data_IF_854473263953
#
_entry.id   IF_854473263953
#
_cell.length_a   1.000
_cell.length_b   1.000
_cell.length_c   1.000
_cell.angle_alpha   90.00
_cell.angle_beta   90.00
_cell.angle_gamma   90.00
#
_symmetry.space_group_name_H-M   'P 1'
#
loop_
_entity.id
_entity.type
_entity.pdbx_description
1 polymer ?
#
# COMPACT_ATOMS: atom_id res chain seq x y z
N UNK A 1 0.42 22.10 6.39
CA UNK A 1 1.47 23.02 6.80
C UNK A 1 1.29 24.13 7.41
N UNK A 2 2.34 24.48 8.49
CA UNK A 2 1.87 25.69 9.17
C UNK A 2 1.65 27.19 8.13
N UNK A 3 1.08 27.77 8.83
CA UNK A 3 0.24 29.18 8.18
C UNK A 3 2.04 29.95 7.87
N UNK A 4 2.91 30.06 9.07
CA UNK A 4 3.86 30.80 9.20
C UNK A 4 4.79 30.38 8.06
N UNK A 5 4.99 29.43 7.16
CA UNK A 5 5.64 28.60 6.48
C UNK A 5 5.24 29.16 4.83
N UNK A 6 4.36 29.87 4.79
CA UNK A 6 3.59 30.00 3.31
C UNK A 6 4.79 31.81 2.77
N UNK A 7 5.36 32.07 4.14
CA UNK A 7 6.35 33.32 3.60
C UNK A 7 7.75 32.75 3.24
N UNK A 8 8.12 30.99 3.09
CA UNK A 8 9.34 30.73 3.02
C UNK A 8 8.62 30.22 1.39
N UNK A 9 7.61 29.88 0.68
CA UNK A 9 7.29 29.60 -0.30
C UNK A 9 8.44 30.26 -1.49
N UNK A 10 8.68 31.61 -1.71
CA UNK A 10 9.42 32.33 -2.76
C UNK A 10 10.80 31.41 -2.76
N UNK A 11 11.47 31.01 -1.54
CA UNK A 11 12.49 30.87 -0.89
C UNK A 11 12.80 28.87 -1.40
N UNK A 12 11.57 28.20 -1.12
CA UNK A 12 11.26 27.18 -1.43
C UNK A 12 11.06 26.60 -3.27
N UNK A 13 10.12 27.61 -3.78
CA UNK A 13 10.00 27.68 -4.99
C UNK A 13 11.59 27.48 -6.06
N UNK A 14 12.29 28.60 -5.48
CA UNK A 14 13.36 29.42 -6.08
C UNK A 14 14.83 28.08 -6.03
N UNK A 15 14.54 27.01 -4.61
CA UNK A 15 15.63 26.33 -4.17
C UNK A 15 14.83 25.12 -5.37
N UNK A 16 13.92 25.21 -5.86
CA UNK A 16 13.29 23.92 -7.22
C UNK A 16 13.63 24.25 -7.77
N UNK A 17 13.93 25.31 -8.00
CA UNK A 17 14.25 25.68 -9.67
C UNK A 17 15.80 25.55 -9.68
N UNK A 18 16.82 26.06 -9.02
CA UNK A 18 18.04 25.81 -8.95
C UNK A 18 18.32 24.64 -9.37
N UNK A 19 17.49 23.68 -8.38
CA UNK A 19 17.58 21.74 -8.53
C UNK A 19 17.43 21.51 -9.48
N UNK A 20 16.43 22.16 -10.45
CA UNK A 20 15.84 21.24 -11.37
C UNK A 20 15.33 22.26 -12.58
N UNK A 21 16.09 23.19 -13.39
CA UNK A 21 15.66 24.08 -14.26
C UNK A 21 14.92 23.38 -15.04
N UNK A 22 14.73 22.20 -15.73
CA UNK A 22 13.68 22.09 -16.57
C UNK A 22 12.06 22.11 -16.08
N UNK A 23 11.84 22.84 -14.30
CA UNK A 23 10.74 23.40 -14.06
C UNK A 23 10.54 24.63 -14.84
N UNK A 24 11.30 25.56 -15.33
CA UNK A 24 11.05 27.06 -16.12
C UNK A 24 9.26 26.90 -16.10
N UNK A 25 9.24 26.36 -17.11
CA UNK A 25 7.81 26.36 -18.08
C UNK A 25 6.44 26.40 -16.80
N UNK A 26 7.13 25.51 -15.92
CA UNK A 26 5.34 25.15 -15.14
C UNK A 26 5.58 26.54 -13.67
N UNK A 27 6.65 26.91 -14.05
CA UNK A 27 7.30 28.22 -12.49
C UNK A 27 6.59 29.21 -13.06
N UNK A 28 6.48 29.98 -13.81
CA UNK A 28 5.36 30.64 -15.11
C UNK A 28 3.98 30.57 -14.87
N UNK A 29 3.75 29.39 -14.47
CA UNK A 29 2.48 29.08 -14.14
C UNK A 29 1.84 29.02 -12.90
N UNK A 30 2.55 29.21 -12.43
CA UNK A 30 2.20 29.46 -10.42
C UNK A 30 1.55 30.75 -9.99
N UNK A 31 0.38 30.70 -9.58
CA UNK A 31 -0.08 31.73 -8.55
C UNK A 31 0.81 31.65 -7.02
N UNK A 32 1.89 32.39 -6.98
CA UNK A 32 2.45 32.24 -5.88
C UNK A 32 1.83 32.87 -4.61
N UNK A 33 0.63 33.56 -4.70
CA UNK A 33 -0.17 34.35 -3.76
C UNK A 33 -1.69 33.34 -3.13
N UNK A 34 -1.09 32.32 -4.00
CA UNK A 34 -2.35 31.33 -3.87
C UNK A 34 -1.99 30.46 -2.73
N UNK A 35 -3.09 30.74 -1.56
CA UNK A 35 -3.43 29.72 -0.81
C UNK A 35 -3.87 29.03 -0.61
N UNK A 36 -3.79 27.21 -0.35
CA UNK A 36 -4.60 25.85 -0.94
C UNK A 36 -5.00 25.75 0.42
N UNK A 37 -6.01 24.98 0.85
CA UNK A 37 -6.14 24.55 2.22
C UNK A 37 -5.50 23.27 2.77
N UNK A 38 -4.35 23.24 2.49
CA UNK A 38 -3.13 22.84 2.69
C UNK A 38 -2.31 23.75 4.18
N UNK A 39 -2.68 24.57 4.01
CA UNK A 39 -2.11 25.75 5.03
C UNK A 39 -2.81 26.13 6.09
N UNK A 40 -3.21 25.35 6.97
CA UNK A 40 -4.07 25.48 8.25
C UNK A 40 -3.03 24.73 9.64
N UNK A 41 -2.71 25.85 10.10
CA UNK A 41 -2.32 25.79 11.77
C UNK A 41 -3.42 24.42 12.55
N UNK A 42 -4.54 24.70 12.58
CA UNK A 42 -5.40 23.99 13.18
C UNK A 42 -5.79 22.58 12.93
N UNK A 43 -4.68 22.24 11.75
CA UNK A 43 -4.77 20.44 10.79
C UNK A 43 -2.83 20.16 11.29
N UNK A 44 -2.25 21.20 11.77
CA UNK A 44 -1.12 20.33 12.27
C UNK A 44 -0.55 19.69 13.16
N UNK A 45 -0.29 18.90 13.43
CA UNK A 45 0.14 17.78 14.86
C UNK A 45 1.30 17.74 15.02
N UNK A 46 2.55 16.83 15.24
CA UNK A 46 2.97 17.05 15.97
C UNK A 46 4.27 17.10 14.34
N UNK A 47 3.63 16.94 13.24
CA UNK A 47 4.69 16.99 12.13
C UNK A 47 3.62 17.31 10.68
N UNK A 48 3.95 17.87 10.41
CA UNK A 48 3.62 18.77 8.88
C UNK A 48 4.05 18.16 7.82
N UNK A 49 3.21 18.33 6.85
CA UNK A 49 3.26 17.44 5.19
C UNK A 49 4.76 17.74 4.83
N UNK A 50 5.30 16.69 4.70
CA UNK A 50 6.85 16.45 3.54
C UNK A 50 7.13 17.52 2.82
N UNK A 51 7.86 18.46 2.53
CA UNK A 51 7.43 19.29 1.25
C UNK A 51 9.66 19.42 0.96
N UNK A 52 9.44 20.12 -0.07
CA UNK A 52 11.23 20.37 -0.69
C UNK A 52 11.78 21.54 0.55
N UNK A 53 12.66 21.55 0.55
CA UNK A 53 13.47 22.22 1.47
C UNK A 53 13.75 23.31 0.82
N UNK A 54 14.45 24.53 1.73
CA UNK A 54 14.90 26.07 0.94
C UNK A 54 16.23 25.83 0.70
N UNK A 55 16.91 24.50 0.87
CA UNK A 55 18.65 24.41 0.19
C UNK A 55 18.25 23.40 -0.91
N UNK A 56 18.88 24.20 -2.32
CA UNK A 56 18.80 23.29 -3.66
C UNK A 56 19.54 21.83 -3.23
N UNK A 57 18.96 21.30 -3.33
CA UNK A 57 19.29 19.68 -3.99
C UNK A 57 20.68 19.03 -4.83
N UNK A 58 21.43 18.69 -5.06
CA UNK A 58 22.35 18.61 -5.73
C UNK A 58 21.24 16.58 -6.30
N UNK A 59 20.97 16.25 -7.38
CA UNK A 59 20.39 15.31 -7.92
C UNK A 59 20.62 14.22 -8.26
N UNK A 60 21.99 14.52 -8.43
CA UNK A 60 23.14 13.44 -9.59
C UNK A 60 23.44 12.43 -8.69
N UNK A 61 23.53 12.25 -7.37
CA UNK A 61 23.58 11.21 -6.40
C UNK A 61 22.66 10.13 -6.08
N UNK A 62 21.40 10.92 -6.07
CA UNK A 62 20.28 9.99 -5.62
C UNK A 62 20.15 8.88 -6.73
N UNK A 63 19.91 7.76 -6.25
CA UNK A 63 19.28 6.56 -7.05
C UNK A 63 17.79 7.25 -7.48
N UNK A 64 17.28 6.11 -8.72
CA UNK A 64 16.17 6.56 -9.58
C UNK A 64 14.83 6.40 -8.71
N UNK A 65 14.95 5.26 -7.60
CA UNK A 65 14.01 5.29 -6.48
C UNK A 65 14.23 6.72 -5.66
N UNK A 66 15.05 7.12 -5.06
CA UNK A 66 15.25 9.17 -4.42
C UNK A 66 14.63 9.73 -5.31
N UNK A 67 14.83 9.58 -6.54
CA UNK A 67 14.84 10.92 -7.62
C UNK A 67 13.26 10.61 -7.60
N UNK A 68 12.60 10.00 -8.19
CA UNK A 68 10.91 9.43 -8.03
C UNK A 68 10.30 9.97 -6.63
N UNK A 69 10.86 9.32 -5.36
CA UNK A 69 10.37 10.07 -4.12
C UNK A 69 10.49 11.45 -4.32
N UNK A 70 11.95 12.18 -4.62
CA UNK A 70 12.05 13.33 -4.33
C UNK A 70 11.09 14.21 -5.53
N UNK A 71 10.68 13.51 -6.64
CA UNK A 71 10.07 14.29 -8.23
C UNK A 71 8.29 14.20 -7.18
N UNK A 72 8.10 13.38 -6.59
CA UNK A 72 6.60 12.93 -5.74
C UNK A 72 6.42 13.91 -5.52
N UNK A 73 7.39 14.07 -4.28
CA UNK A 73 7.39 15.21 -3.17
C UNK A 73 6.95 16.79 -3.68
N UNK A 74 8.01 16.38 -4.37
CA UNK A 74 8.06 18.53 -5.63
C UNK A 74 6.70 18.80 -6.25
N UNK A 75 6.27 18.04 -7.06
CA UNK A 75 4.99 17.53 -7.79
C UNK A 75 3.89 17.68 -7.09
N UNK A 76 3.73 17.25 -5.67
CA UNK A 76 2.47 17.08 -4.62
C UNK A 76 2.44 19.23 -4.54
N UNK A 77 3.86 19.51 -4.06
CA UNK A 77 4.45 21.39 -3.27
C UNK A 77 3.95 21.73 -4.69
N UNK A 78 3.99 21.83 -5.89
CA UNK A 78 3.71 22.73 -6.74
C UNK A 78 2.57 23.09 -6.89
N UNK A 79 1.49 21.31 -7.34
CA UNK A 79 -0.12 21.37 -7.40
C UNK A 79 -0.73 22.88 -6.06
N UNK A 80 0.24 22.93 -5.17
CA UNK A 80 -0.57 23.97 -4.30
C UNK A 80 -0.54 25.18 -4.62
N UNK A 81 0.34 25.91 -6.15
CA UNK A 81 0.52 27.27 -6.40
C UNK A 81 -0.37 26.63 -7.95
N UNK A 82 -1.23 25.87 -7.91
CA UNK A 82 -1.71 25.93 -9.41
C UNK A 82 -2.92 25.93 -9.81
N UNK A 83 -3.92 26.17 -10.38
CA UNK A 83 -5.47 26.59 -10.20
C UNK A 83 -6.29 24.97 -10.00
N UNK A 84 -7.53 24.99 -10.17
CA UNK A 84 -8.35 24.10 -9.56
C UNK A 84 -8.23 23.40 -11.26
N UNK A 85 -8.62 21.94 -10.91
CA UNK A 85 -8.51 21.07 -12.00
C UNK A 85 -10.23 20.85 -12.55
N UNK A 86 -10.68 21.40 -13.64
CA UNK A 86 -11.90 22.32 -14.11
C UNK A 86 -12.44 21.21 -14.98
N UNK A 87 -13.35 20.61 -15.49
CA UNK A 87 -13.85 19.86 -16.33
C UNK A 87 -15.66 19.91 -16.25
N UNK A 88 -15.87 20.07 -17.47
CA UNK A 88 -17.43 19.54 -17.89
C UNK A 88 -17.85 17.98 -17.65
N UNK A 89 -19.12 17.63 -16.77
CA UNK A 89 -19.52 16.25 -16.49
C UNK A 89 -20.64 16.39 -17.15
N UNK A 90 -21.22 15.90 -18.48
CA UNK A 90 -22.27 15.51 -19.12
C UNK A 90 -23.06 14.55 -19.12
N UNK A 91 -24.24 14.41 -18.35
CA UNK A 91 -24.61 12.92 -18.53
C UNK A 91 -25.95 13.61 -19.17
N UNK A 92 -26.52 12.06 -20.37
CA UNK A 92 -26.62 12.29 -21.92
C UNK A 92 -27.93 10.99 -21.27
N UNK A 93 -29.25 11.11 -21.05
CA UNK A 93 -30.22 9.78 -21.23
C UNK A 93 -30.91 10.23 -22.53
N UNK A 94 -30.76 8.74 -23.07
CA UNK A 94 -31.53 8.70 -24.63
C UNK A 94 -32.38 7.36 -23.90
N UNK A 95 -33.39 7.83 -24.50
CA UNK A 95 -35.00 6.62 -24.50
C UNK A 95 -34.83 6.03 -26.02
N UNK A 96 -34.29 4.53 -26.20
CA UNK A 96 -34.56 4.08 -27.50
C UNK A 96 -35.28 2.35 -27.32
N UNK A 97 -36.32 2.63 -27.87
CA UNK A 97 -37.45 1.88 -27.78
C UNK A 97 -38.50 1.89 -26.42
N UNK A 98 -38.00 0.98 -25.72
CA UNK A 98 -38.11 0.68 -23.74
C UNK A 98 -37.28 0.64 -23.02
N UNK A 99 -36.01 1.09 -23.39
CA UNK A 99 -34.62 1.24 -23.16
C UNK A 99 -34.65 2.56 -22.80
N UNK A 100 -34.12 3.06 -21.68
CA UNK A 100 -33.26 4.21 -21.02
C UNK A 100 -31.76 4.03 -20.78
N UNK A 101 -31.28 4.48 -22.28
CA UNK A 101 -29.50 4.45 -22.18
C UNK A 101 -29.15 5.79 -21.31
N UNK A 102 -28.04 5.53 -20.56
CA UNK A 102 -27.43 6.64 -20.17
C UNK A 102 -26.00 6.68 -20.83
N UNK A 103 -25.52 8.02 -20.89
CA UNK A 103 -24.10 7.85 -21.30
C UNK A 103 -23.24 8.65 -20.24
N UNK A 104 -22.23 9.11 -19.72
CA UNK A 104 -21.68 10.01 -19.11
C UNK A 104 -20.16 10.25 -20.09
N UNK A 105 -20.05 11.75 -20.00
CA UNK A 105 -19.07 12.40 -20.67
C UNK A 105 -17.83 13.13 -19.94
N UNK A 106 -16.98 13.20 -19.90
CA UNK A 106 -16.17 13.75 -18.96
C UNK A 106 -15.25 15.23 -20.27
N UNK A 107 -15.35 16.10 -20.21
CA UNK A 107 -14.24 17.41 -20.90
C UNK A 107 -13.31 18.26 -19.77
N UNK A 108 -12.37 17.94 -20.16
CA UNK A 108 -11.02 18.48 -19.48
C UNK A 108 -11.60 20.14 -20.15
N UNK A 109 -11.66 21.35 -19.03
CA UNK A 109 -11.53 23.24 -19.48
C UNK A 109 -10.32 23.08 -19.19
N UNK A 110 -9.88 22.61 -17.94
CA UNK A 110 -8.87 23.59 -17.05
C UNK A 110 -8.16 22.50 -16.42
N UNK A 111 -6.23 22.10 -16.69
CA UNK A 111 -6.07 20.93 -16.43
C UNK A 111 -5.78 21.50 -15.07
N UNK A 112 -5.37 22.47 -14.53
CA UNK A 112 -5.29 23.02 -13.20
C UNK A 112 -3.75 22.21 -12.55
N UNK A 113 -4.02 21.95 -11.17
CA UNK A 113 -2.39 21.09 -10.88
C UNK A 113 -2.14 19.96 -11.38
N UNK A 114 -3.33 19.19 -12.12
CA UNK A 114 -2.99 18.15 -12.54
C UNK A 114 -1.41 17.90 -13.99
N UNK A 115 -1.17 19.61 -13.89
CA UNK A 115 -0.23 19.69 -14.76
C UNK A 115 1.29 19.11 -13.84
N UNK A 116 1.26 18.70 -13.12
CA UNK A 116 2.44 18.67 -12.18
C UNK A 116 2.28 17.07 -11.75
N UNK A 117 1.45 16.44 -11.68
CA UNK A 117 0.77 14.86 -11.25
C UNK A 117 1.08 14.13 -12.40
N UNK A 118 1.79 12.70 -12.30
CA UNK A 118 1.48 11.95 -13.46
C UNK A 118 -0.19 11.65 -13.48
N UNK A 119 -0.42 11.51 -14.85
CA UNK A 119 -1.83 10.93 -15.07
C UNK A 119 -1.96 9.87 -14.85
N UNK A 120 -2.75 9.05 -13.61
CA UNK A 120 -2.86 7.61 -13.34
C UNK A 120 -3.37 6.94 -15.02
N UNK A 121 -1.97 5.99 -14.77
CA UNK A 121 -2.21 5.16 -16.12
C UNK A 121 -4.07 4.65 -15.84
N UNK A 122 -4.46 4.29 -16.68
CA UNK A 122 -5.86 3.68 -16.51
C UNK A 122 -5.33 2.19 -16.55
N UNK A 123 -5.70 1.80 -15.43
CA UNK A 123 -6.24 0.56 -14.85
C UNK A 123 -7.38 -0.12 -16.15
N UNK A 124 -6.49 -0.83 -16.51
CA UNK A 124 -7.20 -1.68 -17.89
C UNK A 124 -8.49 -2.63 -17.02
N UNK A 125 -8.74 -2.58 -16.03
CA UNK A 125 -9.68 -3.74 -15.48
C UNK A 125 -11.05 -2.25 -14.78
N UNK A 126 -11.02 -1.48 -15.30
CA UNK A 126 -11.82 -0.40 -14.57
C UNK A 126 -13.03 0.35 -15.17
N UNK A 127 -14.13 0.20 -14.97
CA UNK A 127 -15.33 0.99 -15.52
C UNK A 127 -14.82 2.96 -15.80
N UNK A 128 -13.82 3.12 -15.52
CA UNK A 128 -13.16 4.86 -15.35
C UNK A 128 -13.21 4.94 -17.06
N UNK A 129 -13.15 4.08 -17.85
CA UNK A 129 -12.95 4.15 -19.07
C UNK A 129 -14.08 5.18 -19.74
N UNK A 130 -15.01 4.42 -19.36
CA UNK A 130 -16.77 4.91 -19.77
C UNK A 130 -16.62 6.31 -19.40
N UNK A 131 -16.36 6.72 -17.92
CA UNK A 131 -15.94 8.08 -17.35
C UNK A 131 -15.09 9.15 -17.96
N UNK A 132 -14.34 8.57 -18.96
CA UNK A 132 -13.07 9.81 -19.48
C UNK A 132 -13.38 10.32 -20.54
N UNK A 133 -14.77 9.21 -21.56
CA UNK A 133 -14.92 9.90 -22.73
C UNK A 133 -15.90 11.36 -22.92
N UNK A 134 -15.06 11.88 -24.07
CA UNK A 134 -15.55 12.92 -24.66
C UNK A 134 -17.63 13.09 -25.15
N UNK A 135 -18.05 13.20 -24.47
CA UNK A 135 -19.57 13.14 -25.39
C UNK A 135 -19.90 14.82 -26.08
N UNK A 136 -19.95 14.20 -27.69
CA UNK A 136 -20.35 15.36 -28.38
C UNK A 136 -21.03 15.91 -27.95
N UNK A 137 -21.47 17.53 -28.49
CA UNK A 137 -22.04 18.50 -27.94
C UNK A 137 -23.95 18.06 -28.15
N UNK A 138 -24.49 17.87 -27.98
CA UNK A 138 -26.37 17.25 -27.45
C UNK A 138 -26.65 18.57 -26.77
N UNK A 139 -28.23 18.34 -27.40
CA UNK A 139 -29.31 18.83 -26.59
C UNK A 139 -30.64 18.75 -26.69
N UNK A 140 -31.73 18.82 -25.86
CA UNK A 140 -32.65 18.13 -25.60
C UNK A 140 -33.28 17.87 -26.87
N UNK A 141 -34.45 16.26 -27.19
CA UNK A 141 -35.26 16.22 -28.39
C UNK A 141 -34.07 16.04 -29.62
N UNK A 142 -32.69 15.70 -29.42
CA UNK A 142 -32.37 15.56 -30.48
C UNK A 142 -32.35 14.13 -30.63
N UNK A 143 -32.64 13.37 -32.24
CA UNK A 143 -32.48 12.22 -32.13
C UNK A 143 -31.10 11.65 -32.62
N UNK A 144 -30.71 10.69 -32.46
CA UNK A 144 -29.19 9.79 -32.47
C UNK A 144 -29.66 8.50 -33.38
N UNK A 145 -28.83 8.09 -34.25
CA UNK A 145 -28.94 6.61 -35.14
C UNK A 145 -28.00 5.79 -33.87
N UNK A 146 -28.69 4.74 -33.95
CA UNK A 146 -28.14 3.37 -33.39
C UNK A 146 -27.23 3.00 -34.22
N UNK A 147 -25.60 2.78 -34.43
CA UNK A 147 -25.28 2.46 -35.59
C UNK A 147 -24.54 0.94 -34.95
N UNK A 148 -24.97 0.83 -33.99
CA UNK A 148 -24.41 -0.67 -33.06
C UNK A 148 -24.78 -0.82 -32.02
N UNK A 149 -24.97 -2.41 -31.71
CA UNK A 149 -25.90 -2.83 -30.27
C UNK A 149 -25.14 -4.07 -29.94
N UNK A 150 -24.36 -3.89 -28.77
CA UNK A 150 -23.58 -4.95 -28.54
C UNK A 150 -24.30 -5.54 -27.07
N UNK A 151 -24.19 -6.95 -26.92
CA UNK A 151 -24.70 -7.22 -25.94
C UNK A 151 -23.49 -7.88 -24.68
N UNK A 152 -23.68 -6.72 -23.56
CA UNK A 152 -21.98 -7.15 -22.56
C UNK A 152 -22.62 -8.28 -21.60
N UNK A 153 -21.99 -9.80 -22.12
CA UNK A 153 -22.17 -10.37 -21.47
C UNK A 153 -21.12 -10.17 -19.58
N UNK A 154 -21.48 -9.69 -18.89
CA UNK A 154 -20.45 -9.62 -17.73
C UNK A 154 -20.74 -11.03 -16.39
N UNK A 155 -19.59 -11.01 -15.93
CA UNK A 155 -19.61 -11.61 -14.74
C UNK A 155 -19.50 -10.57 -13.71
N UNK A 156 -19.58 -10.86 -12.37
CA UNK A 156 -19.01 -10.65 -10.99
C UNK A 156 -17.72 -11.28 -10.75
N UNK A 157 -16.15 -10.21 -10.39
CA UNK A 157 -15.66 -10.77 -9.90
C UNK A 157 -15.11 -10.99 -8.52
N UNK A 158 -14.50 -11.81 -7.78
CA UNK A 158 -14.29 -11.64 -6.45
C UNK A 158 -13.31 -10.56 -6.07
N UNK A 159 -13.16 -9.83 -4.55
CA UNK A 159 -12.70 -8.77 -4.46
C UNK A 159 -11.12 -8.53 -5.25
N UNK A 160 -10.75 -7.38 -5.46
CA UNK A 160 -8.90 -7.70 -5.64
C UNK A 160 -7.87 -7.63 -4.72
N UNK A 161 -6.95 -8.89 -4.55
CA UNK A 161 -6.04 -9.04 -3.50
C UNK A 161 -5.09 -7.40 -3.46
N UNK A 162 -5.21 -7.00 -1.88
CA UNK A 162 -4.15 -5.70 -1.47
C UNK A 162 -3.01 -6.07 -1.92
N UNK A 163 -2.92 -4.67 -2.59
CA UNK A 163 -0.89 -4.41 -2.89
C UNK A 163 -0.86 -3.74 -1.24
N UNK A 164 0.80 -3.48 -1.62
CA UNK A 164 0.94 -2.95 0.39
C UNK A 164 0.81 -1.61 0.21
N UNK A 165 0.64 -0.82 -0.67
CA UNK A 165 -0.06 0.26 -0.52
C UNK A 165 -1.37 1.10 0.00
N UNK A 166 -2.26 -0.28 -0.79
CA UNK A 166 -3.75 -0.82 -0.14
C UNK A 166 -3.64 -0.94 1.32
N UNK A 167 -3.04 -2.19 1.58
CA UNK A 167 -2.89 -2.26 2.67
C UNK A 167 -2.66 -1.50 3.55
N UNK A 168 -1.63 -0.92 3.71
CA UNK A 168 -1.30 0.68 4.42
C UNK A 168 -2.48 1.32 4.81
N UNK A 169 -3.45 1.59 3.33
CA UNK A 169 -4.82 2.48 3.67
C UNK A 169 -6.06 1.67 3.90
N UNK A 170 -5.81 1.01 3.97
CA UNK A 170 -6.85 -0.19 4.94
C UNK A 170 -6.48 -0.48 6.62
N UNK A 171 -5.48 -0.41 6.63
CA UNK A 171 -4.61 0.12 8.26
C UNK A 171 -4.91 1.53 8.94
N UNK A 172 -4.73 1.96 7.81
CA UNK A 172 -5.18 3.64 8.58
C UNK A 172 -6.93 3.89 8.30
N UNK A 173 -7.30 3.08 7.32
CA UNK A 173 -9.26 3.10 7.35
C UNK A 173 -9.97 1.81 8.06
N UNK A 174 -9.15 1.07 9.13
CA UNK A 174 -9.38 -0.15 9.54
C UNK A 174 -10.84 0.09 10.47
N UNK A 175 -11.02 1.28 10.96
CA UNK A 175 -12.14 1.43 11.66
C UNK A 175 -14.03 0.77 10.78
N UNK A 176 -13.97 0.72 9.44
CA UNK A 176 -14.50 -0.03 8.34
C UNK A 176 -15.09 -1.30 8.86
N UNK A 177 -14.10 -1.91 9.55
CA UNK A 177 -13.88 -3.19 9.89
C UNK A 177 -14.42 -3.80 11.30
N UNK A 178 -14.66 -2.53 11.92
CA UNK A 178 -15.52 -2.56 13.19
C UNK A 178 -16.67 -2.46 13.39
N UNK A 179 -17.62 -3.21 14.41
CA UNK A 179 -18.90 -2.75 14.23
C UNK A 179 -19.27 -1.90 14.80
N UNK A 180 -18.71 -1.61 16.71
CA UNK A 180 -18.62 -0.81 17.75
C UNK A 180 -18.79 0.46 17.36
N UNK A 181 -19.81 1.60 17.07
CA UNK A 181 -19.76 2.63 17.23
C UNK A 181 -18.58 3.35 17.63
N UNK A 182 -18.62 3.39 19.24
CA UNK A 182 -17.51 3.83 20.28
C UNK A 182 -16.54 3.52 19.84
N UNK A 183 -15.58 2.10 19.44
CA UNK A 183 -14.43 1.84 19.09
C UNK A 183 -14.22 2.20 17.65
N UNK A 184 -15.17 1.94 16.61
CA UNK A 184 -14.97 2.88 15.39
C UNK A 184 -14.65 4.41 15.46
N UNK A 185 -15.23 5.30 16.25
CA UNK A 185 -14.70 6.67 16.04
C UNK A 185 -13.47 6.61 16.91
N UNK A 186 -13.00 5.87 17.96
CA UNK A 186 -11.78 6.15 18.47
C UNK A 186 -10.65 5.86 17.17
N UNK A 187 -10.71 4.49 16.43
CA UNK A 187 -10.03 4.26 15.48
C UNK A 187 -10.08 5.65 14.22
N UNK A 188 -11.03 6.45 14.29
CA UNK A 188 -10.95 6.74 13.55
C UNK A 188 -9.76 8.31 13.84
N UNK A 189 -10.20 8.65 15.12
CA UNK A 189 -9.38 9.75 15.71
C UNK A 189 -8.06 9.70 16.03
N UNK A 190 -7.41 7.87 15.99
CA UNK A 190 -6.01 7.82 16.20
C UNK A 190 -5.72 7.24 14.87
N UNK A 191 -6.32 7.58 13.77
CA UNK A 191 -6.05 7.10 12.25
C UNK A 191 -5.41 5.56 11.96
N UNK A 192 -6.01 4.99 13.27
CA UNK A 192 -6.38 3.78 12.46
C UNK A 192 -5.62 2.60 13.64
N UNK A 193 -4.98 1.66 12.47
CA UNK A 193 -3.52 0.87 13.25
C UNK A 193 -2.43 0.95 12.92
N UNK A 194 -1.36 1.28 14.20
CA UNK A 194 0.33 1.47 13.61
C UNK A 194 -0.01 3.22 13.18
N UNK A 195 1.10 3.18 13.58
CA UNK A 195 1.61 4.98 13.38
C UNK A 195 2.06 4.90 11.46
N UNK A 196 1.94 6.31 10.87
CA UNK A 196 3.08 6.42 9.93
C UNK A 196 4.47 5.64 9.72
N UNK A 197 4.76 5.60 11.00
CA UNK A 197 6.65 5.32 10.90
C UNK A 197 6.25 3.90 11.05
N UNK A 198 5.03 2.94 11.76
CA UNK A 198 5.07 1.69 11.54
C UNK A 198 4.53 0.75 10.69
N UNK A 199 3.94 0.78 10.35
CA UNK A 199 2.64 0.62 9.30
C UNK A 199 4.36 -0.33 8.16
N UNK A 200 4.83 0.19 7.54
CA UNK A 200 5.50 -0.26 6.55
C UNK A 200 6.71 -1.46 7.00
N UNK A 201 7.00 -1.39 8.10
CA UNK A 201 8.21 -1.79 8.82
C UNK A 201 7.15 -3.43 9.00
N UNK A 202 5.60 -3.39 9.96
CA UNK A 202 5.06 -4.01 10.18
C UNK A 202 4.66 -4.76 8.76
N UNK A 203 4.07 -4.73 7.76
CA UNK A 203 4.47 -5.58 6.48
C UNK A 203 5.45 -5.97 6.15
N UNK A 204 6.73 -5.59 6.23
CA UNK A 204 7.97 -6.15 5.89
C UNK A 204 8.30 -6.80 6.68
N UNK A 205 8.21 -6.99 8.04
CA UNK A 205 7.91 -7.64 9.12
C UNK A 205 7.20 -9.63 8.77
N UNK A 206 5.88 -9.09 8.56
CA UNK A 206 5.04 -10.11 8.13
C UNK A 206 5.31 -10.70 6.42
N UNK A 207 5.91 -10.32 6.09
CA UNK A 207 6.67 -10.72 4.79
C UNK A 207 8.06 -11.42 4.96
N UNK A 208 9.08 -10.91 5.63
CA UNK A 208 10.27 -11.76 6.17
C UNK A 208 9.83 -13.18 6.96
N UNK A 209 8.40 -12.83 7.63
CA UNK A 209 8.36 -14.36 8.16
C UNK A 209 7.15 -15.16 7.79
N UNK A 210 7.36 -14.81 6.43
CA UNK A 210 6.42 -15.68 5.30
C UNK A 210 5.13 -15.63 6.00
N UNK A 211 4.17 -15.15 6.38
CA UNK A 211 2.99 -14.67 6.63
C UNK A 211 2.14 -14.17 5.42
N UNK A 212 3.43 -13.40 5.11
CA UNK A 212 2.38 -12.35 3.87
C UNK A 212 3.41 -12.82 2.16
N UNK A 213 3.14 -13.16 1.25
CA UNK A 213 3.68 -13.61 0.44
C UNK A 213 3.29 -12.23 -1.06
N UNK A 214 4.29 -12.21 -2.07
CA UNK A 214 4.03 -11.04 -3.12
C UNK A 214 4.05 -11.76 -3.97
N UNK A 215 2.76 -11.39 -5.01
CA UNK A 215 2.49 -12.23 -6.19
C UNK A 215 2.35 -10.75 -7.13
N UNK A 216 3.64 -10.68 -8.05
CA UNK A 216 3.39 -9.19 -8.79
C UNK A 216 3.87 -8.03 -8.17
N UNK A 217 2.52 -7.04 -8.24
CA UNK A 217 2.23 -5.93 -7.39
C UNK A 217 1.43 -6.83 -6.31
N UNK A 218 0.53 -7.59 -6.35
CA UNK A 218 -0.49 -7.97 -5.11
C UNK A 218 0.94 -8.54 -4.14
N UNK A 219 -0.19 -9.23 -2.75
CA UNK A 219 0.29 -9.36 -1.33
C UNK A 219 -1.01 -9.92 -1.09
N UNK A 220 -0.40 -11.21 -0.70
CA UNK A 220 -2.08 -12.66 -0.70
C UNK A 220 -1.42 -13.27 0.82
N UNK A 221 -2.21 -13.09 1.84
CA UNK A 221 -2.44 -14.58 3.04
C UNK A 221 -1.37 -15.90 2.30
N UNK A 222 -0.10 -16.59 2.91
CA UNK A 222 0.04 -17.58 3.45
C UNK A 222 -1.17 -18.38 3.99
N UNK A 223 -0.71 -20.09 3.74
CA UNK A 223 -1.29 -21.00 4.68
C UNK A 223 -0.54 -21.05 6.00
N UNK A 224 0.31 -20.51 6.46
CA UNK A 224 1.12 -20.41 7.77
C UNK A 224 0.02 -18.71 8.53
N UNK A 225 -0.08 -18.27 7.70
CA UNK A 225 -0.91 -17.23 8.00
C UNK A 225 -2.29 -17.08 8.66
N UNK A 226 -3.03 -18.29 7.53
CA UNK A 226 -4.67 -18.90 8.25
C UNK A 226 -4.41 -19.56 9.05
N UNK A 227 -3.54 -20.41 9.14
CA UNK A 227 -3.43 -21.36 10.07
C UNK A 227 -2.99 -19.98 11.49
N UNK A 228 -2.79 -19.39 11.67
CA UNK A 228 -2.02 -18.52 12.97
C UNK A 228 -3.02 -17.58 13.42
N UNK A 229 -3.68 -17.35 12.42
CA UNK A 229 -4.97 -16.50 12.55
C UNK A 229 -6.04 -17.22 12.91
N UNK A 230 -6.49 -18.67 12.86
CA UNK A 230 -7.16 -20.03 13.03
C UNK A 230 -7.17 -20.10 14.83
N UNK A 231 -5.36 -20.00 14.68
CA UNK A 231 -4.99 -20.14 16.04
C UNK A 231 -5.25 -19.08 17.05
N UNK A 232 -4.88 -17.44 16.30
CA UNK A 232 -4.60 -16.43 17.72
C UNK A 232 -6.23 -16.35 17.88
N UNK A 233 -6.70 -15.78 19.64
CA UNK A 233 -7.82 -15.54 20.41
C UNK A 233 -8.17 -14.83 19.30
N UNK A 234 -9.79 -14.46 18.72
CA UNK A 234 -10.48 -13.42 18.36
C UNK A 234 -10.10 -12.42 18.91
N UNK A 235 -10.20 -12.23 20.05
CA UNK A 235 -9.83 -11.12 20.75
C UNK A 235 -8.39 -10.13 20.22
N UNK A 236 -7.50 -10.92 19.87
CA UNK A 236 -6.11 -10.22 19.84
C UNK A 236 -5.91 -9.96 18.19
N UNK A 237 -7.31 -11.00 17.54
CA UNK A 237 -7.33 -10.86 15.57
C UNK A 237 -7.64 -9.45 15.51
N UNK A 238 -8.95 -8.78 16.26
CA UNK A 238 -9.57 -8.05 16.03
C UNK A 238 -9.14 -6.97 16.36
N UNK A 239 -8.94 -5.86 15.46
CA UNK A 239 -8.42 -4.62 15.36
C UNK A 239 -9.22 -3.34 16.71
N UNK A 240 -10.16 -3.79 17.24
CA UNK A 240 -11.26 -3.44 18.19
C UNK A 240 -10.74 -3.22 19.76
N UNK A 241 -9.56 -4.64 19.37
CA UNK A 241 -9.01 -4.50 20.79
C UNK A 241 -7.83 -3.19 21.10
N UNK A 242 -7.32 -2.63 19.34
CA UNK A 242 -6.53 -1.74 19.58
C UNK A 242 -7.09 -0.48 20.06
N UNK A 243 -8.42 -0.40 19.44
CA UNK A 243 -8.94 1.21 19.82
C UNK A 243 -9.02 0.83 21.17
N UNK A 244 -9.46 -0.05 22.07
CA UNK A 244 -9.51 -0.03 23.63
C UNK A 244 -8.36 0.34 24.09
N UNK A 245 -6.98 -0.02 23.90
CA UNK A 245 -5.83 0.47 24.46
C UNK A 245 -5.70 1.61 24.10
N UNK A 246 -5.98 2.34 22.40
CA UNK A 246 -5.47 3.46 22.62
C UNK A 246 -6.25 4.62 23.49
N UNK A 247 -7.48 4.23 23.86
CA UNK A 247 -8.43 4.77 24.73
C UNK A 247 -7.99 4.91 26.16
N UNK A 248 -7.42 3.39 26.97
CA UNK A 248 -6.70 3.78 27.83
C UNK A 248 -5.12 4.50 27.75
N UNK A 249 -4.74 4.56 26.61
CA UNK A 249 -3.05 5.40 26.73
C UNK A 249 -3.62 6.57 26.52
N UNK A 250 -4.77 7.30 26.00
CA UNK A 250 -5.25 8.63 26.42
C UNK A 250 -6.07 9.13 27.71
N UNK A 251 -6.63 7.91 28.29
CA UNK A 251 -6.92 8.49 30.05
C UNK A 251 -5.77 8.13 30.56
N UNK A 252 -4.62 7.47 30.13
CA UNK A 252 -3.38 7.89 31.15
C UNK A 252 -2.55 8.93 30.66
N UNK A 253 -2.87 9.76 29.84
CA UNK A 253 -2.19 10.88 29.67
C UNK A 253 -2.85 12.12 29.52
N UNK A 254 -4.14 11.57 30.40
CA UNK A 254 -5.15 12.90 30.42
C UNK A 254 -5.25 12.41 32.24
N UNK A 255 -4.41 11.84 32.38
CA UNK A 255 -4.56 11.67 34.41
C UNK A 255 -5.41 10.90 35.04
N UNK A 256 -6.91 10.20 33.84
CA UNK A 256 -7.59 9.49 34.55
C UNK A 256 -7.37 8.10 34.58
N UNK A 257 -6.54 7.05 34.27
CA UNK A 257 -6.20 5.98 34.34
C UNK A 257 -4.69 6.04 34.82
N UNK A 258 -3.95 5.43 36.14
CA UNK A 258 -2.69 5.32 36.00
C UNK A 258 -2.06 3.94 35.48
N UNK A 259 -0.67 4.12 35.07
CA UNK A 259 0.00 3.33 34.32
C UNK A 259 0.08 2.16 35.09
N UNK A 260 0.35 1.88 36.20
CA UNK A 260 -0.02 0.62 37.15
C UNK A 260 -0.99 -0.14 37.07
N UNK A 261 -2.15 0.75 37.33
CA UNK A 261 -3.74 -0.23 36.95
C UNK A 261 -3.85 -0.68 35.65
N UNK A 262 -3.20 0.32 34.62
CA UNK A 262 -3.46 -0.07 33.28
C UNK A 262 -2.79 -1.62 33.16
N UNK A 263 -1.47 -1.57 33.58
CA UNK A 263 -0.31 -2.90 33.36
C UNK A 263 -0.67 -4.13 33.95
N UNK A 264 -1.35 -4.11 35.16
CA UNK A 264 -2.28 -4.68 35.63
C UNK A 264 -3.34 -5.47 35.46
N UNK A 265 -3.89 -4.85 34.73
CA UNK A 265 -5.27 -5.44 33.81
C UNK A 265 -5.09 -6.27 32.65
N UNK A 266 -3.69 -5.50 31.96
CA UNK A 266 -2.94 -6.33 30.50
C UNK A 266 -2.42 -7.45 30.84
N UNK A 267 -2.11 -7.46 32.25
CA UNK A 267 -1.35 -8.90 32.87
C UNK A 267 -2.40 -9.64 32.84
N UNK A 268 -3.31 -9.27 34.16
CA UNK A 268 -4.44 -10.49 34.66
C UNK A 268 -4.90 -11.14 32.92
N UNK A 269 -5.33 -9.90 31.75
CA UNK A 269 -5.95 -10.60 30.25
C UNK A 269 -5.01 -11.36 30.18
N UNK A 270 -4.05 -11.53 29.76
CA UNK A 270 -2.72 -11.70 29.40
C UNK A 270 -3.10 -13.61 30.14
N UNK A 271 -2.63 -13.25 31.33
CA UNK A 271 -2.63 -14.66 32.42
C UNK A 271 -3.84 -15.55 31.80
N UNK A 272 -5.52 -14.78 31.75
CA UNK A 272 -6.33 -15.97 31.18
C UNK A 272 -6.21 -16.20 29.86
N UNK A 273 -5.96 -15.12 29.10
CA UNK A 273 -5.65 -15.84 27.40
C UNK A 273 -4.57 -17.11 27.20
N UNK A 274 -3.59 -16.75 27.94
CA UNK A 274 -2.68 -18.13 28.02
C UNK A 274 -3.69 -19.32 28.90
N UNK A 275 -3.77 -19.30 30.08
CA UNK A 275 -4.42 -20.31 30.72
C UNK A 275 -5.87 -21.22 29.98
N UNK A 276 -6.77 -20.42 29.64
CA UNK A 276 -7.43 -20.85 28.55
C UNK A 276 -7.23 -21.68 26.75
N UNK A 277 -5.89 -21.18 26.37
CA UNK A 277 -5.07 -21.65 25.64
C UNK A 277 -4.38 -22.78 25.28
N UNK A 278 -3.53 -22.31 26.74
CA UNK A 278 -2.59 -23.40 26.84
C UNK A 278 -3.22 -25.00 26.71
N UNK A 279 -4.01 -25.42 27.15
CA UNK A 279 -4.49 -26.55 25.97
C UNK A 279 -4.69 -26.57 24.69
N UNK A 280 -4.71 -26.04 24.05
CA UNK A 280 -5.36 -25.44 22.83
C UNK A 280 -3.93 -26.70 22.22
N UNK A 281 -3.92 -27.70 21.45
CA UNK A 281 -3.07 -28.23 20.37
C UNK A 281 -3.53 -27.49 18.87
N UNK A 282 -2.33 -27.21 18.15
CA UNK A 282 -2.50 -25.91 17.24
C UNK A 282 -2.01 -27.69 16.16
N UNK A 283 -3.07 -27.94 15.18
CA UNK A 283 -2.83 -28.77 13.90
C UNK A 283 -2.58 -27.87 13.21
N UNK A 284 -1.12 -27.42 13.19
CA UNK A 284 -0.11 -26.82 11.98
C UNK A 284 -0.22 -27.39 10.95
N UNK A 285 -1.19 -27.62 9.91
CA UNK A 285 -0.31 -28.18 8.73
C UNK A 285 0.54 -27.06 7.76
N UNK A 286 1.62 -27.35 8.21
CA UNK A 286 2.50 -26.76 7.38
C UNK A 286 2.40 -27.94 6.19
N UNK A 287 3.37 -27.36 5.13
CA UNK A 287 3.45 -27.88 4.09
C UNK A 287 4.81 -28.72 4.01
N UNK A 288 4.38 -30.33 4.38
CA UNK A 288 5.77 -31.03 3.86
C UNK A 288 6.07 -31.06 2.69
N UNK A 289 7.46 -30.96 3.42
CA UNK A 289 8.90 -31.39 2.32
C UNK A 289 8.86 -32.90 2.13
N UNK A 290 10.05 -33.29 1.19
CA UNK A 290 10.01 -34.80 1.08
C UNK A 290 10.62 -35.43 2.59
N UNK A 291 10.48 -36.65 2.95
CA UNK A 291 10.89 -37.08 4.10
C UNK A 291 12.72 -37.19 3.98
N UNK A 292 12.73 -36.73 5.30
CA UNK A 292 13.84 -36.60 5.98
C UNK A 292 14.66 -38.03 5.54
N UNK A 293 16.29 -37.85 4.63
CA UNK A 293 16.84 -39.14 4.26
C UNK A 293 17.43 -39.39 5.45
N UNK A 294 17.57 -39.22 6.41
CA UNK A 294 18.02 -39.88 7.47
C UNK A 294 17.32 -40.21 8.54
N UNK A 295 16.26 -39.89 8.85
CA UNK A 295 15.37 -40.22 9.81
C UNK A 295 13.47 -40.46 9.26
N UNK A 296 13.29 -40.14 7.95
CA UNK A 296 11.98 -40.40 7.53
C UNK A 296 11.32 -39.13 7.84
N UNK A 297 11.02 -38.73 9.41
CA UNK A 297 10.57 -37.45 9.28
C UNK A 297 10.01 -36.06 8.42
N UNK A 298 9.43 -35.70 8.57
CA UNK A 298 8.80 -34.55 7.56
C UNK A 298 10.14 -33.44 7.55
N UNK A 299 10.18 -33.16 6.46
CA UNK A 299 11.23 -32.03 6.35
C UNK A 299 10.48 -30.51 6.37
N UNK A 300 11.37 -29.01 6.51
CA UNK A 300 10.90 -27.78 6.27
C UNK A 300 11.70 -27.05 5.73
N UNK A 301 11.49 -26.21 5.06
CA UNK A 301 12.31 -24.83 3.74
C UNK A 301 12.77 -24.24 4.59
N UNK A 302 13.95 -24.23 4.72
CA UNK A 302 15.41 -23.44 5.70
C UNK A 302 15.70 -22.61 4.57
N UNK A 303 16.03 -21.69 4.37
CA UNK A 303 17.33 -20.87 3.26
C UNK A 303 18.29 -20.35 4.00
N UNK A 304 19.17 -20.96 3.31
CA UNK A 304 21.23 -21.19 3.80
C UNK A 304 22.00 -20.38 3.17
N UNK A 305 23.09 -20.24 3.18
CA UNK A 305 24.27 -19.49 2.47
C UNK A 305 23.95 -19.92 0.79
N UNK A 306 23.48 -20.90 0.53
CA UNK A 306 23.23 -21.58 -0.95
C UNK A 306 22.34 -21.57 -1.77
N UNK A 307 20.88 -20.79 -0.95
CA UNK A 307 20.14 -21.03 -1.07
C UNK A 307 19.13 -21.79 -0.14
N UNK A 308 17.48 -21.95 -1.00
CA UNK A 308 16.80 -22.28 0.21
C UNK A 308 16.47 -24.28 -0.34
N UNK A 309 16.59 -24.91 0.78
CA UNK A 309 16.74 -25.99 1.38
C UNK A 309 15.79 -26.71 2.16
N UNK A 310 15.46 -27.86 2.15
CA UNK A 310 14.68 -28.78 3.07
C UNK A 310 15.58 -28.90 4.30
N UNK A 311 15.55 -28.70 5.43
CA UNK A 311 15.85 -29.19 6.78
C UNK A 311 14.68 -30.44 7.78
N UNK A 312 15.66 -31.55 8.57
CA UNK A 312 14.65 -32.30 9.13
C UNK A 312 13.87 -31.14 10.34
N UNK A 313 12.49 -31.81 10.14
CA UNK A 313 12.08 -31.02 11.30
C UNK A 313 12.27 -31.50 12.89
N UNK A 314 13.08 -32.60 13.21
CA UNK A 314 13.67 -32.84 14.32
C UNK A 314 15.34 -32.19 14.87
N UNK A 315 15.61 -30.76 13.85
CA UNK A 315 16.59 -30.59 14.43
C UNK A 315 16.67 -29.84 15.53
N UNK A 316 17.55 -30.08 16.47
CA UNK A 316 19.13 -30.31 16.18
C UNK A 316 19.30 -31.34 16.18
N UNK A 317 18.34 -32.53 16.81
CA UNK A 317 18.52 -34.35 17.25
C UNK A 317 18.63 -35.10 15.67
N UNK A 318 18.24 -34.54 14.51
CA UNK A 318 18.56 -34.51 13.54
C UNK A 318 18.98 -33.64 12.52
N UNK A 319 19.92 -33.55 11.81
CA UNK A 319 20.68 -33.15 10.66
C UNK A 319 20.25 -33.39 8.94
N UNK A 320 19.35 -33.98 9.23
CA UNK A 320 19.47 -34.21 7.46
C UNK A 320 18.50 -33.25 6.55
N UNK A 321 19.07 -32.50 5.29
CA UNK A 321 19.01 -31.84 4.75
C UNK A 321 18.77 -32.56 3.18
N UNK A 322 18.01 -31.57 2.61
CA UNK A 322 17.85 -31.85 1.10
C UNK A 322 17.43 -30.74 0.21
N UNK A 323 18.43 -30.25 -1.16
CA UNK A 323 18.09 -29.43 -2.11
C UNK A 323 16.88 -29.07 -2.10
N UNK A 324 16.35 -27.73 -2.62
CA UNK A 324 15.11 -27.77 -3.19
C UNK A 324 15.55 -27.82 -4.55
N UNK A 325 14.60 -28.46 -5.31
CA UNK A 325 14.39 -28.39 -6.60
C UNK A 325 13.67 -27.02 -7.28
N UNK A 326 15.25 -26.25 -7.25
CA UNK A 326 14.44 -25.01 -8.93
C UNK A 326 14.63 -25.72 -10.15
N UNK A 327 12.92 -26.00 -10.73
CA UNK A 327 13.20 -26.11 -12.28
C UNK A 327 14.11 -25.41 -12.92
N UNK A 328 15.49 -25.59 -13.28
CA UNK A 328 15.99 -25.72 -14.89
C UNK A 328 17.63 -25.36 -14.36
N UNK A 329 18.45 -26.92 -14.97
CA UNK A 329 19.62 -27.19 -15.20
C UNK A 329 20.04 -26.32 -15.47
N UNK A 330 21.43 -25.14 -15.39
CA UNK A 330 22.23 -24.26 -16.01
C UNK A 330 23.06 -25.71 -16.33
N UNK A 331 22.93 -26.27 -17.43
CA UNK A 331 24.11 -27.06 -18.18
C UNK A 331 25.36 -26.62 -17.69
N UNK A 332 26.35 -26.92 -16.84
CA UNK A 332 27.74 -26.54 -16.82
C UNK A 332 28.45 -26.87 -17.67
N UNK A 333 29.44 -25.83 -18.75
CA UNK A 333 29.70 -25.63 -19.64
C UNK A 333 31.47 -26.56 -18.87
N UNK A 334 31.11 -27.85 -20.04
CA UNK A 334 32.58 -28.69 -19.74
C UNK A 334 33.86 -27.59 -20.68
N UNK A 335 34.75 -27.46 -19.34
CA UNK A 335 35.99 -27.30 -19.99
C UNK A 335 36.64 -28.09 -20.56
N UNK A 336 36.58 -27.72 -21.86
CA UNK A 336 37.46 -28.60 -22.82
C UNK A 336 38.72 -28.33 -22.58
N UNK A 337 39.79 -29.16 -21.93
CA UNK A 337 41.06 -29.35 -22.36
C UNK A 337 41.90 -29.31 -23.35
N UNK A 338 42.35 -28.16 -23.48
CA UNK A 338 43.48 -28.08 -24.83
C UNK A 338 44.32 -28.70 -24.84
N UNK A 339 44.68 -29.75 -25.57
CA UNK A 339 46.42 -30.48 -25.47
C UNK A 339 46.53 -29.46 -26.99
N UNK A 340 47.54 -28.33 -26.28
CA UNK A 340 48.61 -28.11 -27.58
C UNK A 340 49.89 -28.96 -27.41
N UNK A 341 49.95 -29.53 -28.99
CA UNK A 341 51.09 -30.37 -29.24
C UNK A 341 52.04 -29.41 -29.79
N UNK A 342 53.34 -29.42 -29.68
CA UNK A 342 55.26 -29.37 -30.15
C UNK A 342 54.89 -29.71 -31.54
N UNK A 343 55.41 -28.90 -32.39
CA UNK A 343 56.20 -29.29 -33.69
C UNK A 343 56.32 -28.38 -35.04
N UNK A 344 58.04 -28.61 -34.98
CA UNK A 344 58.61 -27.72 -35.79
C UNK A 344 57.98 -25.97 -35.89
#
# INVERSE_FOLDING_TARGET
LPESMFAEVPAVLDSLLKTDPSLRPIMSQLDRSQRSRAWNDGKVTAHHGIIPTLEPANLSPLSEKELAVYRLIRAHYLAQFLPHHEFDRTVAEFSCGQQMLVATGKQVVVKGWRLVLAEPQADEDGDDAARSQVLPPLRGGLACQVAEVEIKALKTMPPKPYTQGELVKSMKGIARFVTDPRLKQKLKDTTGIGTEATRANIISVLIARGYIVKKGRSIRASDAAFTLIDAVPAAIADPGTTAVWEQALDMIEAGQLTLDVFLSKQAAWISQLIAQYGSMSLSIKLPHGPACPQCGAATRQRTGKSGPFWSCSRYPDCKGTLPVESGTPKRGASRSRSSGRKGA
#
